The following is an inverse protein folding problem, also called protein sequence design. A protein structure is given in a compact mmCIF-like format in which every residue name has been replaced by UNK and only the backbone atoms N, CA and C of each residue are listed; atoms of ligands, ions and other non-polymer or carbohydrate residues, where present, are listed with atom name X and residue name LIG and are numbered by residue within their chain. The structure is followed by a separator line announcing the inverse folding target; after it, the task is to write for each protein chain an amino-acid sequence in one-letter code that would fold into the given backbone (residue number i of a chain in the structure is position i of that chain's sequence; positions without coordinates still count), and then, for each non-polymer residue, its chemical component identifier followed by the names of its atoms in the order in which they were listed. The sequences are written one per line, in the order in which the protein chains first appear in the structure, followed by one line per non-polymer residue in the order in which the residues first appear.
data_IF_381343000944
#
_entry.id   IF_381343000944
#
_cell.length_a   1.000
_cell.length_b   1.000
_cell.length_c   1.000
_cell.angle_alpha   90.00
_cell.angle_beta   90.00
_cell.angle_gamma   90.00
#
_symmetry.space_group_name_H-M   'P 1'
#
loop_
_entity.id
_entity.type
_entity.pdbx_description
1 polymer ?
#
# COMPACT_ATOMS: atom_id res chain seq x y z
N UNK A 1 14.92 9.91 -3.24
CA UNK A 1 12.79 9.71 -3.31
C UNK A 1 12.08 8.78 -2.39
N UNK A 2 11.25 8.90 -1.99
CA UNK A 2 10.95 7.30 -0.82
C UNK A 2 9.07 7.20 -1.18
N UNK A 3 8.80 6.01 -1.44
CA UNK A 3 7.59 5.37 -1.45
C UNK A 3 7.02 4.66 -0.77
N UNK A 4 5.82 4.61 -0.14
CA UNK A 4 5.68 3.94 0.86
C UNK A 4 5.12 2.59 0.54
N UNK A 5 5.12 1.45 0.88
CA UNK A 5 4.85 -0.03 0.75
C UNK A 5 3.82 -0.49 2.16
N UNK A 6 2.94 -0.65 1.76
CA UNK A 6 1.81 -1.08 3.08
C UNK A 6 1.79 -2.77 2.81
N UNK A 7 1.47 -3.23 4.50
CA UNK A 7 1.30 -4.89 4.32
C UNK A 7 -0.01 -5.08 4.76
N UNK A 8 -1.00 -5.99 4.49
CA UNK A 8 -1.89 -6.54 4.96
C UNK A 8 -2.20 -7.83 5.33
N UNK A 9 -2.82 -8.64 6.34
CA UNK A 9 -3.06 -9.55 6.40
C UNK A 9 -5.15 -9.33 6.29
N UNK A 10 -5.53 -10.62 5.81
CA UNK A 10 -6.75 -10.18 5.14
C UNK A 10 -6.86 -8.91 4.99
N UNK A 11 -7.70 -8.10 5.13
CA UNK A 11 -8.50 -6.27 5.47
C UNK A 11 -7.98 -5.65 6.36
N UNK A 12 -6.90 -6.15 7.34
CA UNK A 12 -6.42 -5.27 8.50
C UNK A 12 -4.56 -4.85 7.71
N UNK A 13 -4.47 -3.52 8.09
CA UNK A 13 -2.96 -3.12 8.00
C UNK A 13 -2.14 -3.60 8.97
N UNK A 14 -0.60 -4.38 8.82
CA UNK A 14 -0.53 -4.95 9.95
C UNK A 14 1.04 -4.22 9.79
N UNK A 15 1.78 -3.37 8.78
CA UNK A 15 2.89 -2.63 8.52
C UNK A 15 3.29 -2.42 7.22
N UNK A 16 4.42 -2.47 7.10
CA UNK A 16 5.00 -1.70 5.94
C UNK A 16 6.43 -1.14 6.18
N UNK A 17 6.59 -0.27 4.83
CA UNK A 17 8.78 0.14 4.66
C UNK A 17 8.17 0.85 3.96
N UNK A 18 9.39 1.93 4.13
CA UNK A 18 9.32 3.22 2.66
C UNK A 18 10.33 2.16 1.69
N UNK A 19 10.13 2.65 0.99
CA UNK A 19 11.04 2.11 -0.64
C UNK A 19 11.81 3.50 -0.78
N UNK A 20 13.32 3.44 -0.28
CA UNK A 20 13.92 4.78 -0.51
C UNK A 20 15.56 5.22 -1.53
N UNK A 21 15.37 5.51 -2.60
CA UNK A 21 16.09 5.80 -3.29
C UNK A 21 17.29 7.19 -2.80
N UNK A 22 18.18 6.66 -2.27
CA UNK A 22 19.16 8.11 -1.98
C UNK A 22 19.97 8.90 -3.38
N UNK A 23 20.02 8.56 -4.77
CA UNK A 23 20.16 8.88 -5.68
C UNK A 23 19.50 9.41 -6.81
N UNK A 24 18.15 9.49 -6.72
CA UNK A 24 17.02 9.43 -7.83
C UNK A 24 15.90 10.79 -7.23
N UNK A 25 15.39 11.52 -8.24
CA UNK A 25 14.46 12.15 -8.06
C UNK A 25 13.34 11.72 -8.30
N UNK A 26 12.26 12.62 -8.48
CA UNK A 26 10.65 12.23 -8.60
C UNK A 26 10.23 11.73 -9.97
N UNK A 27 11.18 12.50 -10.92
CA UNK A 27 10.95 11.82 -12.28
C UNK A 27 11.63 10.56 -12.28
N UNK A 28 12.69 10.26 -11.51
CA UNK A 28 13.73 9.17 -12.45
C UNK A 28 12.81 7.98 -12.14
N UNK A 29 13.13 6.88 -12.91
CA UNK A 29 12.63 5.43 -12.70
C UNK A 29 13.23 4.62 -11.53
N UNK A 30 12.60 4.05 -10.75
CA UNK A 30 12.43 3.70 -9.49
C UNK A 30 13.44 2.31 -9.64
N UNK A 31 12.73 1.73 -10.63
CA UNK A 31 13.13 0.07 -10.57
C UNK A 31 14.64 -0.21 -10.78
N UNK A 32 15.42 0.79 -10.73
CA UNK A 32 16.77 0.35 -10.73
C UNK A 32 17.95 0.20 -8.77
N UNK A 33 19.05 -0.61 -9.45
CA UNK A 33 19.53 -1.18 -8.38
C UNK A 33 19.99 0.34 -7.12
N UNK A 34 20.49 0.00 -6.08
CA UNK A 34 20.84 0.89 -5.36
C UNK A 34 19.45 1.19 -3.97
N UNK A 35 18.39 0.68 -4.28
CA UNK A 35 17.44 0.75 -2.42
C UNK A 35 17.83 0.14 -1.62
N UNK A 36 17.17 0.66 -0.69
CA UNK A 36 17.18 0.42 0.95
C UNK A 36 15.63 0.39 1.21
N UNK A 37 15.66 -0.41 2.64
CA UNK A 37 14.23 -0.27 2.71
C UNK A 37 14.29 0.35 4.29
N UNK A 38 13.45 1.19 4.45
CA UNK A 38 13.74 2.24 5.82
C UNK A 38 12.10 1.44 6.27
N UNK A 39 12.25 0.92 7.96
CA UNK A 39 10.66 0.46 8.81
C UNK A 39 9.94 1.59 8.65
N UNK A 40 8.89 1.45 8.49
CA UNK A 40 7.80 2.17 8.29
C UNK A 40 6.76 1.95 9.73
N UNK A 41 7.67 2.19 10.56
CA UNK A 41 6.85 2.39 12.50
C UNK A 41 5.53 3.43 12.13
N UNK A 42 4.62 2.51 12.64
CA UNK A 42 3.25 2.63 12.82
C UNK A 42 3.11 3.44 14.22
N UNK A 43 3.52 4.51 15.14
CA UNK A 43 3.87 4.84 16.09
C UNK A 43 2.30 4.80 16.83
N UNK A 44 1.36 5.23 15.55
CA UNK A 44 -0.08 5.34 16.29
C UNK A 44 -0.83 4.37 15.07
N UNK A 45 -2.26 3.56 15.61
CA UNK A 45 -2.72 2.74 15.21
C UNK A 45 -3.30 3.05 13.26
N UNK A 46 -2.87 2.48 12.19
CA UNK A 46 -3.36 3.27 10.82
C UNK A 46 -4.93 2.57 10.81
N UNK A 47 -5.33 1.88 11.58
CA UNK A 47 -6.80 2.15 11.59
C UNK A 47 -7.88 3.29 12.01
N UNK A 48 -7.28 4.48 12.71
CA UNK A 48 -7.64 5.76 13.47
C UNK A 48 -6.81 6.65 13.31
N UNK A 49 -7.49 8.16 12.07
CA UNK A 49 -7.24 9.03 11.72
C UNK A 49 -7.38 10.12 13.71
N UNK A 50 -6.72 10.99 12.99
CA UNK A 50 -6.70 12.25 14.58
C UNK A 50 -6.94 13.30 14.12
N UNK A 51 -8.53 13.65 14.43
CA UNK A 51 -9.48 14.75 13.72
C UNK A 51 -8.97 15.95 14.25
N UNK A 52 -7.85 16.00 15.56
CA UNK A 52 -7.77 17.11 15.78
C UNK A 52 -6.21 17.58 15.53
N UNK A 53 -5.51 16.57 14.44
CA UNK A 53 -4.25 17.47 13.96
C UNK A 53 -4.47 17.53 11.98
N UNK A 54 -3.86 18.11 11.83
CA UNK A 54 -3.27 18.54 10.37
C UNK A 54 -3.82 17.63 9.64
N UNK A 55 -3.87 17.23 8.39
CA UNK A 55 -4.23 16.59 7.13
C UNK A 55 -2.91 15.50 7.14
N UNK A 56 -1.99 16.53 7.21
CA UNK A 56 -0.44 15.70 6.57
C UNK A 56 0.31 15.83 7.80
N UNK A 57 -0.17 15.61 9.14
CA UNK A 57 0.33 14.89 10.50
C UNK A 57 0.06 13.12 10.18
N UNK A 58 1.80 12.67 10.82
CA UNK A 58 1.92 11.54 10.72
C UNK A 58 0.80 10.19 10.72
N UNK A 59 0.19 10.48 11.86
CA UNK A 59 -1.33 9.75 11.86
C UNK A 59 -2.36 9.62 10.82
N UNK A 60 -2.67 10.55 10.44
CA UNK A 60 -3.65 11.40 9.21
C UNK A 60 -2.74 10.49 7.77
N UNK A 61 -1.49 10.93 7.69
CA UNK A 61 -0.92 10.35 6.93
C UNK A 61 -1.17 8.81 6.25
N UNK A 62 -0.57 8.50 7.36
CA UNK A 62 -0.65 7.01 7.27
C UNK A 62 -2.17 6.23 7.72
N UNK A 63 -2.87 7.09 8.00
CA UNK A 63 -4.21 5.98 7.67
C UNK A 63 -4.78 6.21 6.23
N UNK A 64 -4.37 7.46 5.42
CA UNK A 64 -4.68 7.71 4.12
C UNK A 64 -4.07 6.34 3.19
N UNK A 65 -2.78 6.49 3.75
CA UNK A 65 -2.00 5.33 3.31
C UNK A 65 -2.90 3.63 3.25
N UNK A 66 -3.29 3.51 4.01
CA UNK A 66 -4.23 2.12 4.87
C UNK A 66 -5.14 2.21 3.58
N UNK A 67 -6.43 3.64 3.98
CA UNK A 67 -7.29 3.77 3.05
C UNK A 67 -6.81 3.52 1.61
N UNK A 68 -5.92 3.32 0.68
CA UNK A 68 -5.49 3.66 -0.53
C UNK A 68 -5.41 2.00 -0.37
N UNK A 69 -4.62 1.64 0.34
CA UNK A 69 -4.25 0.01 0.79
C UNK A 69 -5.55 -0.86 0.55
N UNK A 70 -6.36 -0.53 1.12
CA UNK A 70 -8.20 -1.09 1.27
C UNK A 70 -8.68 -1.20 -0.11
N UNK A 71 -8.55 -0.16 -0.82
CA UNK A 71 -8.80 0.13 -1.75
C UNK A 71 -8.55 -0.81 -3.11
N UNK A 72 -7.21 -0.96 -3.47
CA UNK A 72 -6.43 -1.85 -3.99
C UNK A 72 -6.48 -3.23 -3.57
N UNK A 73 -6.56 -3.56 -2.26
CA UNK A 73 -6.80 -4.89 -1.99
C UNK A 73 -8.12 -5.62 -2.80
N UNK A 74 -9.28 -4.68 -2.06
CA UNK A 74 -10.68 -4.62 -2.59
C UNK A 74 -10.67 -4.74 -4.20
N UNK A 75 -10.17 -3.74 -4.87
CA UNK A 75 -10.16 -3.76 -6.63
C UNK A 75 -9.27 -5.33 -6.76
N UNK A 76 -8.23 -5.47 -6.43
CA UNK A 76 -7.68 -6.73 -6.81
C UNK A 76 -8.15 -8.31 -6.41
N UNK A 77 -9.35 -8.13 -5.27
CA UNK A 77 -10.12 -9.22 -4.91
C UNK A 77 -10.76 -9.41 -6.17
N UNK A 78 -11.61 -8.44 -6.46
CA UNK A 78 -12.63 -8.08 -7.62
C UNK A 78 -11.97 -9.18 -8.77
N UNK A 79 -10.84 -8.50 -9.49
CA UNK A 79 -10.04 -9.00 -10.25
C UNK A 79 -9.49 -10.74 -10.46
N UNK A 80 -9.48 -11.00 -9.20
CA UNK A 80 -9.09 -12.68 -9.29
C UNK A 80 -10.34 -13.71 -8.74
N UNK A 81 -11.23 -12.84 -8.42
CA UNK A 81 -12.89 -13.28 -8.51
C UNK A 81 -13.11 -13.41 -10.23
N UNK A 82 -13.17 -12.56 -10.95
CA UNK A 82 -13.46 -12.40 -12.05
C UNK A 82 -12.49 -13.90 -12.94
N UNK A 83 -11.43 -13.08 -12.77
CA UNK A 83 -10.68 -14.44 -13.60
C UNK A 83 -10.79 -15.64 -13.18
N UNK A 84 -11.20 -15.86 -11.91
CA UNK A 84 -11.42 -17.54 -11.72
C UNK A 84 -12.84 -17.71 -12.19
N UNK A 85 -13.97 -16.95 -12.31
CA UNK A 85 -15.05 -17.60 -13.24
C UNK A 85 -15.06 -17.26 -14.89
N UNK A 86 -14.20 -16.88 -15.16
CA UNK A 86 -13.58 -16.60 -16.40
C UNK A 86 -12.94 -18.24 -17.10
N UNK A 87 -12.17 -18.88 -15.97
CA UNK A 87 -11.15 -20.05 -16.15
C UNK A 87 -12.49 -20.96 -15.85
N UNK A 88 -12.76 -21.16 -15.04
CA UNK A 88 -14.64 -22.44 -14.89
C UNK A 88 -15.14 -21.98 -16.21
N UNK A 89 -15.83 -21.19 -16.76
CA UNK A 89 -16.62 -20.90 -17.95
C UNK A 89 -16.03 -21.40 -19.60
N UNK A 90 -14.67 -21.11 -19.27
CA UNK A 90 -13.81 -21.47 -20.63
C UNK A 90 -13.11 -23.31 -20.22
N UNK A 91 -13.04 -23.81 -19.66
CA UNK A 91 -12.81 -25.19 -19.06
C UNK A 91 -14.24 -26.09 -19.03
N UNK A 92 -15.30 -25.50 -19.20
CA UNK A 92 -16.73 -25.98 -19.59
C UNK A 92 -17.18 -25.98 -21.21
N UNK A 93 -16.29 -25.55 -22.05
CA UNK A 93 -16.61 -25.69 -23.52
C UNK A 93 -15.34 -26.82 -24.33
#
# INVERSE_FOLDING_TARGET
VAEPVVYMIHNQVVGGFYRVHTGKTATDNLNSPGMHFEPLSFETSPANPDKEQECDAAPNRFYAFGVVARLALLAAAREIHDAKLIKKTGDQI
#
